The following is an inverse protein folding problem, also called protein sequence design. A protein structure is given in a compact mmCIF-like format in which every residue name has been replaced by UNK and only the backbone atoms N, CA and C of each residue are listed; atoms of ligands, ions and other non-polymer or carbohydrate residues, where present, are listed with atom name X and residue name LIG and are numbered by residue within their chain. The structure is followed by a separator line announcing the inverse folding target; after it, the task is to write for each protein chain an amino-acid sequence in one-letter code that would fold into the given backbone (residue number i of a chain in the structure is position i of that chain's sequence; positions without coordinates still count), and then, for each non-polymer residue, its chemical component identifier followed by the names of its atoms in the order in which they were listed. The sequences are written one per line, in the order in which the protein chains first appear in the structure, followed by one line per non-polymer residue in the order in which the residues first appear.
data_IF_000610551421
#
_entry.id   IF_000610551421
#
_cell.length_a   1.000
_cell.length_b   1.000
_cell.length_c   1.000
_cell.angle_alpha   90.00
_cell.angle_beta   90.00
_cell.angle_gamma   90.00
#
_symmetry.space_group_name_H-M   'P 1'
#
loop_
_entity.id
_entity.type
_entity.pdbx_description
1 polymer ?
#
# COMPACT_ATOMS: atom_id res chain seq x y z
N UNK A 1 -18.10 54.57 -41.19
CA UNK A 1 -18.95 53.15 -41.75
C UNK A 1 -18.50 52.78 -42.59
N UNK A 2 -18.02 50.89 -41.92
CA UNK A 2 -18.48 50.24 -43.37
C UNK A 2 -17.81 49.80 -44.48
N UNK A 3 -17.47 48.79 -44.69
CA UNK A 3 -17.58 47.48 -44.30
C UNK A 3 -16.53 46.77 -45.61
N UNK A 4 -15.84 45.45 -44.98
CA UNK A 4 -15.24 44.38 -45.76
C UNK A 4 -14.84 44.41 -47.36
N UNK A 5 -13.64 44.02 -47.50
CA UNK A 5 -12.80 43.37 -48.40
C UNK A 5 -13.16 42.23 -48.90
N UNK A 6 -13.70 41.43 -49.94
CA UNK A 6 -14.06 39.88 -50.67
C UNK A 6 -12.78 39.49 -50.34
N UNK A 7 -12.90 38.40 -49.40
CA UNK A 7 -12.48 36.79 -49.85
C UNK A 7 -11.78 36.70 -51.33
N UNK A 8 -10.59 35.88 -50.75
CA UNK A 8 -9.37 35.13 -51.89
C UNK A 8 -9.86 33.84 -51.48
N UNK A 9 -10.31 33.42 -52.53
CA UNK A 9 -10.93 31.36 -52.54
C UNK A 9 -9.52 31.21 -53.09
N UNK A 10 -8.87 30.36 -51.73
CA UNK A 10 -7.48 29.33 -51.99
C UNK A 10 -7.86 28.02 -51.80
N UNK A 11 -7.56 27.46 -53.11
CA UNK A 11 -7.91 25.59 -53.55
C UNK A 11 -7.03 25.27 -52.53
N UNK A 12 -8.39 23.67 -52.14
CA UNK A 12 -7.91 22.79 -51.41
C UNK A 12 -6.82 21.78 -52.05
N UNK A 13 -5.45 20.98 -51.14
CA UNK A 13 -5.14 20.61 -51.63
C UNK A 13 -5.04 20.35 -49.77
N UNK A 14 -5.94 19.22 -49.58
CA UNK A 14 -5.19 18.34 -48.21
C UNK A 14 -4.25 17.23 -48.06
N UNK A 15 -3.07 17.55 -47.40
CA UNK A 15 -2.52 16.52 -47.11
C UNK A 15 -3.00 15.59 -45.99
N UNK A 16 -3.27 14.63 -46.24
CA UNK A 16 -3.63 13.23 -45.03
C UNK A 16 -2.49 12.95 -44.22
N UNK A 17 -2.65 13.76 -42.50
CA UNK A 17 -1.65 13.39 -41.69
C UNK A 17 -2.48 12.38 -40.89
N UNK A 18 -1.86 11.26 -40.79
CA UNK A 18 -1.93 10.48 -40.03
C UNK A 18 -2.20 10.57 -38.63
N UNK A 19 -3.55 10.53 -38.08
CA UNK A 19 -3.82 10.75 -36.78
C UNK A 19 -2.65 9.34 -36.14
N UNK A 20 -1.87 10.32 -35.64
CA UNK A 20 -0.82 9.37 -34.65
C UNK A 20 -1.82 9.36 -32.91
N UNK A 21 -2.06 8.68 -32.19
CA UNK A 21 -2.48 8.31 -31.25
C UNK A 21 -1.53 8.82 -30.20
N UNK A 22 -1.32 10.53 -29.99
CA UNK A 22 -0.07 10.56 -28.75
C UNK A 22 -0.83 10.39 -27.57
N UNK A 23 -0.17 9.38 -27.06
CA UNK A 23 -0.47 9.04 -25.43
C UNK A 23 -0.19 10.58 -24.74
N UNK A 24 -1.05 11.32 -24.40
CA UNK A 24 -0.51 11.76 -23.46
C UNK A 24 -0.45 11.54 -22.20
N UNK A 25 1.10 11.23 -22.21
CA UNK A 25 1.11 10.34 -20.63
C UNK A 25 1.22 11.86 -19.63
N UNK A 26 0.34 12.06 -18.62
CA UNK A 26 -0.10 12.95 -18.13
C UNK A 26 1.39 13.22 -16.96
N UNK A 27 1.90 14.07 -16.47
CA UNK A 27 3.26 14.83 -15.40
C UNK A 27 2.40 13.46 -13.96
N UNK A 28 2.91 12.65 -14.17
CA UNK A 28 3.07 12.01 -12.73
C UNK A 28 4.01 12.87 -12.17
N UNK A 29 3.36 13.80 -10.73
CA UNK A 29 4.08 14.70 -9.95
C UNK A 29 5.46 14.06 -9.40
N UNK A 30 6.53 14.14 -9.77
CA UNK A 30 7.91 13.51 -9.42
C UNK A 30 7.65 13.32 -8.02
N UNK A 31 7.92 12.10 -7.52
CA UNK A 31 8.15 11.66 -6.36
C UNK A 31 9.62 11.73 -6.65
N UNK A 32 10.41 12.34 -5.21
CA UNK A 32 11.92 12.11 -5.12
C UNK A 32 12.39 11.04 -5.79
N UNK A 33 13.26 10.41 -6.75
CA UNK A 33 14.12 9.34 -6.79
C UNK A 33 15.16 9.14 -5.49
N UNK A 34 14.17 8.34 -4.92
CA UNK A 34 15.11 7.84 -3.35
C UNK A 34 15.94 7.03 -4.07
N UNK A 35 17.06 7.40 -4.18
CA UNK A 35 18.27 6.14 -4.42
C UNK A 35 18.31 4.80 -4.28
N UNK A 36 18.12 4.34 -4.86
CA UNK A 36 18.14 2.60 -5.66
C UNK A 36 19.38 2.03 -4.29
N UNK A 37 19.20 1.87 -2.90
CA UNK A 37 20.23 0.94 -2.35
C UNK A 37 19.14 0.26 -1.36
N UNK A 38 19.58 -1.56 -1.84
CA UNK A 38 18.98 -2.78 -1.41
C UNK A 38 20.35 -3.42 -1.31
N UNK A 39 20.89 -4.19 -0.59
CA UNK A 39 20.08 -4.10 0.94
C UNK A 39 21.29 -4.48 2.06
N UNK A 40 21.19 -4.17 3.15
CA UNK A 40 21.67 -4.55 4.68
C UNK A 40 20.89 -4.47 5.59
N UNK A 41 20.26 -6.01 5.22
CA UNK A 41 19.23 -6.26 6.90
C UNK A 41 19.07 -7.69 6.88
N UNK A 42 19.96 -8.11 7.50
CA UNK A 42 20.30 -9.60 8.31
C UNK A 42 19.40 -11.00 8.76
N UNK A 43 19.71 -11.71 8.75
CA UNK A 43 19.04 -12.96 9.51
C UNK A 43 17.54 -12.96 9.71
N UNK A 44 17.02 -13.57 8.75
CA UNK A 44 15.99 -14.28 8.81
C UNK A 44 15.42 -14.59 7.95
N UNK A 45 15.59 -15.86 7.09
CA UNK A 45 14.99 -16.82 6.27
C UNK A 45 13.91 -16.31 5.61
N UNK A 46 14.43 -15.49 3.96
CA UNK A 46 13.98 -15.65 2.78
C UNK A 46 12.32 -16.26 2.54
N UNK A 47 11.37 -15.96 3.13
CA UNK A 47 10.30 -17.03 2.69
C UNK A 47 10.50 -17.05 1.38
N UNK A 48 10.93 -18.40 0.71
CA UNK A 48 10.31 -18.41 -0.82
C UNK A 48 9.16 -18.07 -0.93
N UNK A 49 8.70 -17.18 -1.23
CA UNK A 49 7.56 -16.26 -2.09
C UNK A 49 6.75 -17.56 -2.88
N UNK A 50 5.25 -18.38 -2.39
CA UNK A 50 4.86 -19.16 -3.61
C UNK A 50 4.19 -18.07 -3.90
N UNK A 51 3.36 -18.20 -4.79
CA UNK A 51 2.23 -17.49 -5.44
C UNK A 51 1.42 -18.47 -5.17
N UNK A 52 0.52 -18.71 -4.36
CA UNK A 52 -0.87 -19.30 -4.18
C UNK A 52 -2.06 -19.11 -4.35
N UNK A 53 -2.56 -19.93 -5.67
CA UNK A 53 -4.29 -19.47 -5.98
C UNK A 53 -5.04 -20.19 -4.69
N UNK A 54 -5.32 -19.61 -4.37
CA UNK A 54 -6.35 -19.62 -2.97
C UNK A 54 -7.49 -18.53 -3.41
N UNK A 55 -9.21 -19.69 -3.27
CA UNK A 55 -10.02 -18.75 -3.41
C UNK A 55 -10.69 -18.04 -2.36
N UNK A 56 -11.13 -17.39 -2.99
CA UNK A 56 -11.98 -15.99 -2.16
C UNK A 56 -13.44 -16.79 -1.56
N UNK A 57 -13.78 -16.75 -0.12
CA UNK A 57 -15.03 -16.81 -0.21
C UNK A 57 -15.73 -15.75 -0.39
N UNK A 58 -15.26 -14.87 0.36
CA UNK A 58 -15.83 -13.18 0.07
C UNK A 58 -14.86 -12.69 -0.39
N UNK A 59 -15.93 -11.04 -1.23
CA UNK A 59 -14.68 -10.23 -1.84
C UNK A 59 -14.98 -9.02 -0.68
N UNK A 60 -15.94 -9.15 0.10
CA UNK A 60 -15.89 -8.46 1.83
C UNK A 60 -15.10 -8.71 2.84
N UNK A 61 -13.97 -7.82 3.72
CA UNK A 61 -12.84 -7.69 5.03
C UNK A 61 -13.98 -8.21 5.26
N UNK A 62 -13.32 -8.93 6.53
CA UNK A 62 -13.86 -9.50 8.12
C UNK A 62 -13.95 -8.34 8.86
N UNK A 63 -12.25 -7.93 8.72
CA UNK A 63 -12.15 -6.42 9.41
C UNK A 63 -10.98 -5.46 8.89
N UNK A 64 -11.86 -4.37 8.32
CA UNK A 64 -11.05 -3.22 8.40
C UNK A 64 -9.85 -2.61 9.35
N UNK A 65 -8.87 -1.92 9.55
CA UNK A 65 -8.10 -1.16 10.16
C UNK A 65 -7.64 -0.06 9.95
N UNK A 66 -7.37 1.06 10.11
CA UNK A 66 -6.05 1.59 10.33
C UNK A 66 -5.48 2.17 10.90
N UNK A 67 -4.31 2.59 10.57
CA UNK A 67 -3.42 3.08 11.45
C UNK A 67 -2.81 4.72 10.88
N UNK A 68 -3.12 5.43 11.50
CA UNK A 68 -2.73 6.78 11.52
C UNK A 68 -1.38 7.11 11.36
N UNK A 69 -0.83 8.07 11.10
CA UNK A 69 0.87 8.56 11.63
C UNK A 69 0.74 10.08 11.08
N UNK A 70 1.72 10.67 12.44
CA UNK A 70 1.52 11.68 12.62
C UNK A 70 3.04 12.52 12.98
N UNK A 71 3.59 13.71 12.55
CA UNK A 71 4.62 14.29 13.10
C UNK A 71 4.13 14.94 14.92
N UNK A 72 3.01 14.95 15.23
CA UNK A 72 2.89 14.84 16.36
C UNK A 72 2.02 14.08 17.41
N UNK A 73 2.82 14.41 18.50
CA UNK A 73 1.90 12.37 19.40
C UNK A 73 0.97 12.97 19.66
N UNK A 74 -0.81 11.68 19.22
CA UNK A 74 -1.77 11.52 19.76
C UNK A 74 -1.95 11.49 21.43
N UNK A 75 -2.94 11.80 21.59
CA UNK A 75 -3.58 11.55 23.17
C UNK A 75 -4.31 10.42 22.82
N UNK A 76 -4.11 9.44 23.84
CA UNK A 76 -4.32 8.24 24.26
C UNK A 76 -3.63 7.01 24.92
N UNK A 77 -4.17 5.79 24.71
CA UNK A 77 -3.58 4.94 25.24
C UNK A 77 -2.60 4.14 24.51
N UNK A 78 -1.05 4.42 25.12
CA UNK A 78 0.25 3.56 24.51
C UNK A 78 -0.34 1.72 24.60
N UNK A 79 -0.50 1.21 23.54
CA UNK A 79 -1.01 -0.40 23.44
C UNK A 79 0.36 -1.19 22.79
N UNK A 80 0.46 -1.98 22.50
CA UNK A 80 1.66 -3.02 22.23
C UNK A 80 1.48 -3.60 21.12
N UNK A 81 0.01 -3.75 20.13
CA UNK A 81 -0.24 -3.79 18.96
C UNK A 81 -1.57 -3.02 18.89
N UNK A 82 -1.93 -2.98 17.33
CA UNK A 82 -3.34 -2.73 16.90
C UNK A 82 -3.66 -4.65 16.92
N UNK A 83 -4.70 -4.61 17.18
CA UNK A 83 -5.54 -6.08 16.99
C UNK A 83 -6.55 -6.26 16.05
N UNK A 84 -6.19 -6.96 14.70
CA UNK A 84 -7.38 -7.66 13.72
C UNK A 84 -7.98 -9.09 14.13
N UNK A 85 -9.13 -8.93 12.57
CA UNK A 85 -10.12 -9.97 13.34
C UNK A 85 -10.53 -10.57 14.18
N UNK A 86 -11.10 -9.68 15.17
CA UNK A 86 -11.19 -9.77 16.70
C UNK A 86 -10.18 -10.41 17.68
N UNK A 87 -8.54 -9.89 17.21
CA UNK A 87 -8.00 -9.86 18.29
C UNK A 87 -6.70 -11.30 17.88
N UNK A 88 -7.20 -11.64 16.39
CA UNK A 88 -6.47 -12.77 15.69
C UNK A 88 -5.14 -12.12 15.19
N UNK A 89 -5.10 -11.51 14.31
CA UNK A 89 -4.32 -10.28 14.22
C UNK A 89 -3.35 -9.63 14.88
N UNK A 90 -2.10 -9.48 15.54
CA UNK A 90 -1.20 -8.67 16.13
C UNK A 90 -0.69 -7.79 14.67
N UNK A 91 -0.79 -6.56 14.98
CA UNK A 91 -0.02 -6.07 13.50
C UNK A 91 0.85 -4.87 14.67
N UNK A 92 2.34 -5.45 14.09
CA UNK A 92 3.59 -4.08 14.66
C UNK A 92 4.40 -3.24 13.62
N UNK A 93 4.27 -2.03 13.89
CA UNK A 93 4.99 -0.82 12.85
C UNK A 93 6.75 -1.12 14.13
N UNK A 94 7.26 -1.48 12.81
CA UNK A 94 9.11 -1.19 12.79
C UNK A 94 9.20 -0.26 12.15
N UNK A 95 10.31 0.37 13.31
CA UNK A 95 11.13 1.27 12.17
C UNK A 95 12.35 0.90 11.29
N UNK A 96 13.09 1.83 11.07
CA UNK A 96 14.09 1.23 10.03
C UNK A 96 15.30 0.27 10.41
N UNK A 97 15.58 -0.03 11.82
CA UNK A 97 16.87 -0.85 12.25
C UNK A 97 15.49 -1.80 13.74
N UNK A 98 14.32 -2.15 12.89
CA UNK A 98 13.87 -3.26 13.27
C UNK A 98 13.03 -2.92 14.55
N UNK A 99 12.81 -1.92 15.20
CA UNK A 99 12.60 -1.53 16.36
C UNK A 99 11.10 -1.13 16.47
N UNK A 100 10.56 -1.59 17.16
CA UNK A 100 8.80 -1.23 17.80
C UNK A 100 8.75 0.41 17.60
N UNK A 101 7.35 0.46 17.38
CA UNK A 101 7.26 2.10 17.53
C UNK A 101 5.98 2.17 18.25
N UNK A 102 5.99 2.86 19.16
CA UNK A 102 4.92 3.07 19.93
C UNK A 102 3.57 3.29 19.18
N UNK A 103 2.45 2.23 19.44
CA UNK A 103 1.08 3.24 18.96
C UNK A 103 -0.32 3.38 19.97
N UNK A 104 -0.33 4.52 19.77
CA UNK A 104 -1.22 5.20 20.53
C UNK A 104 -2.86 4.75 19.89
N UNK A 105 -3.39 4.15 20.73
CA UNK A 105 -5.12 3.93 20.93
C UNK A 105 -5.80 5.37 20.94
N UNK A 106 -6.66 5.87 20.33
CA UNK A 106 -7.63 6.95 20.78
C UNK A 106 -9.26 6.76 20.02
N UNK A 107 -10.23 6.55 21.05
CA UNK A 107 -11.44 6.50 20.11
C UNK A 107 -11.48 5.34 18.97
N UNK A 108 -11.17 4.23 18.95
CA UNK A 108 -10.81 3.25 18.46
C UNK A 108 -10.17 2.80 17.04
N UNK A 109 -9.04 4.39 16.72
CA UNK A 109 -8.00 4.47 15.93
C UNK A 109 -7.12 4.43 16.41
N UNK A 110 -5.59 3.79 15.51
CA UNK A 110 -4.76 3.96 16.20
C UNK A 110 -3.77 5.33 15.01
N UNK A 111 -2.31 5.41 16.23
CA UNK A 111 -2.16 6.49 15.79
C UNK A 111 -0.14 6.05 16.37
N UNK A 112 0.19 6.33 15.46
CA UNK A 112 2.25 6.78 15.39
C UNK A 112 2.31 8.20 15.25
N UNK A 113 3.12 8.30 16.38
CA UNK A 113 4.14 9.46 16.02
C UNK A 113 5.08 9.08 15.00
N UNK A 114 5.76 9.81 13.85
CA UNK A 114 6.33 9.48 13.13
C UNK A 114 7.34 11.01 12.70
N UNK A 115 8.72 10.77 11.86
CA UNK A 115 9.56 11.47 11.41
C UNK A 115 9.26 11.47 9.94
N UNK A 116 9.59 12.36 9.36
CA UNK A 116 9.13 12.60 7.82
C UNK A 116 10.01 12.08 7.17
N UNK A 117 10.15 11.11 5.77
CA UNK A 117 11.49 10.46 5.01
C UNK A 117 11.98 9.17 6.19
N UNK A 118 11.80 8.80 7.30
CA UNK A 118 11.74 7.43 8.10
C UNK A 118 11.18 6.77 7.33
N UNK A 119 12.04 5.23 7.02
CA UNK A 119 11.35 4.39 6.46
C UNK A 119 10.63 3.55 7.69
N UNK A 120 9.42 2.64 7.40
CA UNK A 120 8.52 2.12 8.32
C UNK A 120 8.36 0.44 7.71
N UNK A 121 8.47 -0.65 8.86
CA UNK A 121 8.00 -1.56 8.08
C UNK A 121 6.67 -2.65 9.05
N UNK A 122 5.67 -3.25 8.11
CA UNK A 122 4.81 -3.53 9.05
C UNK A 122 4.49 -4.90 9.36
N UNK A 123 4.80 -5.50 10.15
CA UNK A 123 4.93 -7.06 11.05
C UNK A 123 3.80 -7.28 11.44
N UNK A 124 3.45 -8.28 10.48
CA UNK A 124 1.91 -9.01 11.15
C UNK A 124 1.90 -10.43 11.80
N UNK A 125 1.29 -11.06 12.67
CA UNK A 125 1.57 -12.14 13.62
C UNK A 125 -0.05 -12.99 13.50
N UNK A 126 -0.17 -14.14 13.01
CA UNK A 126 -1.45 -14.64 13.45
C UNK A 126 -1.21 -15.44 14.28
N UNK A 127 -1.89 -15.23 15.36
CA UNK A 127 -1.85 -16.05 16.69
C UNK A 127 -2.89 -17.19 16.90
N UNK A 128 -3.77 -17.36 15.42
CA UNK A 128 -4.99 -18.02 15.55
C UNK A 128 -4.89 -19.45 14.82
N UNK A 129 -5.70 -19.84 14.81
CA UNK A 129 -5.53 -21.64 13.57
C UNK A 129 -6.14 -20.97 12.54
N UNK A 130 -7.11 -20.31 12.32
CA UNK A 130 -7.24 -19.59 11.14
C UNK A 130 -6.37 -19.32 9.75
N UNK A 131 -6.53 -19.61 8.74
CA UNK A 131 -5.63 -18.32 7.83
C UNK A 131 -6.59 -17.28 7.02
N UNK A 132 -5.63 -16.27 6.95
CA UNK A 132 -6.35 -14.87 6.41
C UNK A 132 -5.46 -14.19 5.29
N UNK A 133 -6.40 -13.63 4.02
CA UNK A 133 -5.59 -12.53 3.09
C UNK A 133 -5.64 -11.66 3.86
N UNK A 134 -4.13 -11.06 3.62
CA UNK A 134 -4.19 -9.26 4.22
C UNK A 134 -3.79 -8.84 3.36
N UNK A 135 -4.78 -7.57 3.02
CA UNK A 135 -4.32 -6.34 2.10
C UNK A 135 -3.72 -5.60 2.62
N UNK A 136 -2.52 -4.68 2.17
CA UNK A 136 -1.93 -3.66 3.00
C UNK A 136 -2.12 -2.71 1.60
N UNK A 137 -2.66 -1.49 2.71
CA UNK A 137 -2.01 0.09 1.39
C UNK A 137 -1.29 0.81 2.37
N UNK A 138 -0.78 1.58 2.11
CA UNK A 138 0.26 2.83 2.62
C UNK A 138 -0.45 3.74 1.26
N UNK A 139 -0.69 4.97 2.14
CA UNK A 139 -1.43 5.76 1.56
C UNK A 139 -2.22 6.04 0.57
N UNK A 140 -2.98 5.03 0.98
CA UNK A 140 -3.99 4.77 -0.92
C UNK A 140 -3.61 3.70 -1.55
N UNK A 141 -2.13 3.32 -1.51
CA UNK A 141 -1.99 2.38 -2.82
C UNK A 141 -1.31 0.91 -2.40
N UNK A 142 -1.64 -0.02 -2.91
CA UNK A 142 -1.55 -1.26 -2.42
C UNK A 142 -0.16 -1.62 -2.72
N UNK A 143 0.27 -2.01 -1.75
CA UNK A 143 1.51 -2.75 -1.68
C UNK A 143 2.08 -4.19 -2.48
N UNK A 144 1.28 -4.81 -2.97
CA UNK A 144 0.95 -6.19 -3.70
C UNK A 144 1.28 -5.58 -5.54
N UNK A 145 0.29 -4.61 -5.65
CA UNK A 145 -0.07 -4.21 -7.09
C UNK A 145 0.53 -2.98 -7.47
N UNK A 146 1.17 -2.08 -6.50
CA UNK A 146 1.73 -0.80 -6.68
C UNK A 146 0.68 0.12 -6.86
N UNK A 147 -0.89 -0.23 -7.26
CA UNK A 147 -1.62 0.76 -7.77
C UNK A 147 -3.14 1.13 -6.37
N UNK A 148 -4.17 1.71 -6.52
CA UNK A 148 -4.85 2.30 -6.25
C UNK A 148 -5.29 1.05 -5.01
N UNK A 149 -5.58 1.28 -3.93
CA UNK A 149 -6.21 -0.07 -2.89
C UNK A 149 -7.32 -0.51 -3.03
N UNK A 150 -7.80 -1.57 -3.05
CA UNK A 150 -9.12 -2.33 -3.26
C UNK A 150 -8.87 -3.35 -2.81
N UNK A 151 -10.45 -3.61 -2.35
CA UNK A 151 -10.39 -5.38 -1.78
C UNK A 151 -10.11 -5.99 -2.63
N UNK A 152 -10.61 -5.76 -4.00
CA UNK A 152 -10.54 -7.13 -4.58
C UNK A 152 -9.06 -6.76 -5.44
N UNK A 153 -8.17 -6.53 -4.84
CA UNK A 153 -6.68 -6.89 -5.31
C UNK A 153 -5.96 -7.57 -4.26
N UNK A 154 -5.17 -8.67 -5.24
CA UNK A 154 -4.12 -9.61 -4.29
C UNK A 154 -4.00 -9.14 -3.15
N UNK A 155 -3.85 -10.18 -1.93
CA UNK A 155 -3.33 -9.47 -0.74
C UNK A 155 -2.44 -10.69 -0.47
N UNK A 156 -1.43 -10.75 0.80
CA UNK A 156 -0.65 -11.45 1.84
C UNK A 156 -1.41 -12.66 2.25
N UNK A 157 -0.59 -13.93 2.02
CA UNK A 157 -1.62 -15.13 2.88
C UNK A 157 -0.73 -15.14 4.02
N UNK A 158 -1.80 -15.08 5.32
CA UNK A 158 -1.07 -15.28 6.68
C UNK A 158 -1.72 -16.45 7.15
N UNK A 159 -0.82 -17.35 6.75
CA UNK A 159 -1.28 -18.94 7.41
C UNK A 159 -1.17 -18.71 8.87
N UNK A 160 -2.20 -19.71 9.77
CA UNK A 160 -2.21 -20.06 11.15
C UNK A 160 -0.65 -20.10 11.74
N UNK A 161 -0.72 -19.26 12.60
CA UNK A 161 0.84 -18.93 13.59
C UNK A 161 2.04 -18.93 12.88
N UNK A 162 1.77 -18.45 12.04
CA UNK A 162 2.95 -17.86 10.86
C UNK A 162 2.81 -16.02 11.19
N UNK A 163 3.45 -15.74 11.01
CA UNK A 163 4.20 -14.27 10.76
C UNK A 163 4.31 -13.76 8.86
N UNK A 164 4.38 -12.53 8.61
CA UNK A 164 4.76 -11.97 7.62
C UNK A 164 5.07 -9.96 7.82
N UNK A 165 6.42 -9.95 6.90
CA UNK A 165 6.48 -8.47 7.00
C UNK A 165 6.69 -7.96 5.69
N UNK A 166 5.82 -6.53 5.64
CA UNK A 166 5.57 -6.00 4.58
C UNK A 166 6.32 -4.59 4.48
N UNK A 167 7.78 -4.65 3.65
CA UNK A 167 8.80 -3.53 3.96
C UNK A 167 8.09 -2.51 3.08
N UNK A 168 7.46 -2.80 2.20
CA UNK A 168 7.04 -1.62 1.13
C UNK A 168 6.25 -2.18 -0.01
N UNK A 169 6.16 -1.54 -0.88
CA UNK A 169 5.44 -1.42 -2.50
C UNK A 169 6.32 -2.06 -3.23
N UNK A 170 5.29 -3.38 -3.61
CA UNK A 170 6.38 -4.54 -4.57
C UNK A 170 6.40 -3.70 -6.00
N UNK A 171 7.81 -4.05 -6.26
CA UNK A 171 7.90 -3.53 -7.90
C UNK A 171 8.28 -5.09 -8.09
N UNK A 172 8.76 -6.07 -8.26
CA UNK A 172 9.21 -7.07 -8.20
C UNK A 172 9.40 -8.61 -7.66
N UNK A 173 9.66 -9.92 -7.42
CA UNK A 173 9.80 -10.86 -6.51
C UNK A 173 10.35 -10.28 -5.80
N UNK A 174 11.39 -9.62 -5.74
CA UNK A 174 12.52 -9.77 -4.33
C UNK A 174 12.96 -8.09 -4.44
N UNK A 175 11.57 -7.19 -5.11
CA UNK A 175 12.29 -5.70 -5.14
C UNK A 175 11.30 -5.19 -4.61
N UNK A 176 11.48 -4.08 -3.81
CA UNK A 176 10.28 -3.30 -3.22
C UNK A 176 10.78 -1.70 -3.08
N UNK A 177 10.00 -0.75 -3.13
CA UNK A 177 9.85 0.92 -2.62
C UNK A 177 9.23 0.93 -1.23
N UNK A 178 10.43 0.66 -0.73
CA UNK A 178 10.03 0.91 0.73
C UNK A 178 8.96 2.08 1.54
N UNK A 179 8.24 1.95 2.74
CA UNK A 179 7.48 2.73 2.82
C UNK A 179 7.84 3.54 3.63
N UNK A 180 7.70 4.59 3.42
CA UNK A 180 8.34 6.19 3.93
C UNK A 180 7.44 6.95 4.80
N UNK A 181 6.84 7.73 6.15
CA UNK A 181 6.35 8.57 6.56
C UNK A 181 6.73 10.35 5.25
N UNK A 182 5.22 10.47 5.11
CA UNK A 182 5.42 11.78 4.70
C UNK A 182 4.77 13.09 5.38
N UNK A 183 4.65 14.31 4.98
CA UNK A 183 4.60 15.47 5.86
C UNK A 183 3.08 15.49 5.54
N UNK A 184 1.87 15.99 6.46
CA UNK A 184 0.59 16.57 6.84
C UNK A 184 0.02 16.66 5.11
N UNK A 185 -0.99 15.45 4.82
CA UNK A 185 -1.98 15.20 5.42
C UNK A 185 -2.82 13.65 6.25
N UNK A 186 -3.24 13.82 7.33
CA UNK A 186 -3.42 12.50 7.79
C UNK A 186 -3.28 11.15 6.60
N UNK A 187 -2.67 10.73 6.02
CA UNK A 187 -2.71 9.36 4.81
C UNK A 187 -2.34 8.22 5.69
N UNK A 188 -3.33 7.33 5.24
CA UNK A 188 -4.56 6.41 6.29
C UNK A 188 -3.52 4.82 5.24
N UNK A 189 -2.52 4.07 6.69
CA UNK A 189 -2.53 2.77 6.62
C UNK A 189 -3.55 2.18 6.67
N UNK A 190 -4.11 1.48 5.95
CA UNK A 190 -5.18 0.79 5.68
C UNK A 190 -5.07 -0.41 5.60
N UNK A 191 -5.12 -1.15 6.37
CA UNK A 191 -5.03 -2.85 6.34
C UNK A 191 -6.25 -3.67 6.55
N UNK A 192 -6.47 -3.88 5.49
CA UNK A 192 -8.19 -4.87 5.34
C UNK A 192 -7.34 -6.18 5.36
N UNK A 193 -8.10 -7.15 6.39
CA UNK A 193 -7.95 -8.37 7.26
C UNK A 193 -9.16 -8.97 6.49
N UNK A 194 -8.86 -10.46 5.79
CA UNK A 194 -10.19 -11.02 5.27
C UNK A 194 -9.85 -12.58 5.72
N UNK A 195 -11.50 -13.05 6.54
CA UNK A 195 -10.86 -14.26 7.23
C UNK A 195 -11.59 -15.05 5.78
N UNK A 196 -11.04 -16.40 6.37
CA UNK A 196 -11.38 -17.31 5.82
C UNK A 196 -10.81 -18.18 4.53
N UNK A 197 -10.12 -18.58 3.57
CA UNK A 197 -9.46 -19.21 2.90
C UNK A 197 -9.19 -20.46 3.35
N UNK A 198 -10.24 -21.31 2.68
CA UNK A 198 -9.41 -22.97 1.99
C UNK A 198 -8.41 -22.65 1.25
N UNK A 199 -7.25 -23.45 2.14
CA UNK A 199 -6.20 -23.61 1.10
C UNK A 199 -6.74 -24.53 0.16
N UNK A 200 -6.76 -24.70 -1.78
CA UNK A 200 -6.98 -25.94 -2.13
C UNK A 200 -5.84 -26.24 -2.13
N UNK A 201 -6.08 -27.22 -1.46
CA UNK A 201 -4.51 -28.45 -1.94
C UNK A 201 -4.40 -29.23 -2.56
N UNK A 202 -3.65 -28.95 -3.71
CA UNK A 202 -3.69 -30.23 -4.85
C UNK A 202 -2.17 -30.92 -4.39
#
# INVERSE_FOLDING_TARGET
MKLFSPFVMTLFLTPLLIAGCSSHKEPVADLPELEQTGPIWGDGAEAKEEYIDAARFSTQPTTVGTIYYSASPAQGMVVDSPAFAQGRINVTVLDKNGKKIPIVQSKGDYYIQSVKGEKYTLYFENISNTGYEVIVTADGIDSVTGKDGSYRNPGYILFPGNTITVRGFRQTKSEYKPFVFYEKKALISKVAVRGQMQTLVS
#
